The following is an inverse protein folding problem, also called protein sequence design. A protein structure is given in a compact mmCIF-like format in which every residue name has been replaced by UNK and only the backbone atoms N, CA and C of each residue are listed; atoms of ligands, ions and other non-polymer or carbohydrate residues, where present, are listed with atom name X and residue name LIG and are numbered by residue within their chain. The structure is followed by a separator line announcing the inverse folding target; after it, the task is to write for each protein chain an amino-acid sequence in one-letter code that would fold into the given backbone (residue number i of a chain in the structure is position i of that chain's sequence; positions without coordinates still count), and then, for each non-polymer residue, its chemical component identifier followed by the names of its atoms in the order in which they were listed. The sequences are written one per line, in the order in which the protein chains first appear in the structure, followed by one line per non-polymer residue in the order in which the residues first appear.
data_IF_439275201898
#
_entry.id   IF_439275201898
#
_cell.length_a   1.000
_cell.length_b   1.000
_cell.length_c   1.000
_cell.angle_alpha   90.00
_cell.angle_beta   90.00
_cell.angle_gamma   90.00
#
_symmetry.space_group_name_H-M   'P 1'
#
loop_
_entity.id
_entity.type
_entity.pdbx_description
1 polymer ?
#
# COMPACT_ATOMS: atom_id res chain seq x y z
N UNK A 1 0.03 -14.78 -7.85
CA UNK A 1 -0.37 -13.21 -7.78
C UNK A 1 1.14 -12.48 -8.58
N UNK A 2 0.41 -11.63 -9.69
CA UNK A 2 1.58 -10.83 -10.45
C UNK A 2 1.18 -9.66 -10.33
N UNK A 3 2.60 -8.97 -10.14
CA UNK A 3 2.54 -7.23 -10.29
C UNK A 3 3.44 -6.96 -10.48
N UNK A 4 3.72 -5.50 -10.79
CA UNK A 4 5.12 -4.65 -11.23
C UNK A 4 5.23 -3.14 -9.97
N UNK A 5 6.21 -3.50 -9.71
CA UNK A 5 6.89 -2.27 -8.72
C UNK A 5 7.16 -1.02 -9.84
N UNK A 6 6.57 -0.13 -9.46
CA UNK A 6 7.08 1.17 -10.44
C UNK A 6 8.76 1.46 -10.14
N UNK A 7 9.43 1.58 -9.00
CA UNK A 7 10.64 1.86 -8.63
C UNK A 7 11.41 0.74 -8.02
N UNK A 8 12.70 0.47 -7.92
CA UNK A 8 13.39 -0.60 -6.89
C UNK A 8 14.35 -0.12 -7.05
N UNK A 9 14.55 0.62 -5.75
CA UNK A 9 15.69 1.36 -5.80
C UNK A 9 16.59 0.32 -4.79
N UNK A 10 18.51 0.29 -5.24
CA UNK A 10 18.93 -0.48 -4.67
C UNK A 10 20.01 0.39 -3.89
N UNK A 11 20.53 0.62 -2.68
CA UNK A 11 22.33 1.34 -2.45
C UNK A 11 22.98 0.19 -2.23
N UNK A 12 23.93 0.75 -2.48
CA UNK A 12 25.20 0.14 -1.96
C UNK A 12 26.24 0.91 -1.25
N UNK A 13 26.55 1.01 0.27
CA UNK A 13 27.40 1.61 1.29
C UNK A 13 28.89 1.00 1.10
N UNK A 14 29.74 1.01 2.00
CA UNK A 14 30.83 0.14 2.47
C UNK A 14 30.64 -0.93 3.39
N UNK A 15 29.14 -0.63 4.34
CA UNK A 15 29.02 -1.44 4.93
C UNK A 15 27.41 -2.13 5.15
N UNK A 16 26.54 -1.65 3.94
CA UNK A 16 25.42 -2.45 3.73
C UNK A 16 24.97 -2.46 2.39
N UNK A 17 24.15 -3.21 1.86
CA UNK A 17 23.20 -3.39 0.41
C UNK A 17 22.23 -3.57 0.41
N UNK A 18 21.13 -2.40 0.19
CA UNK A 18 19.91 -2.26 0.70
C UNK A 18 18.72 -2.44 -0.55
N UNK A 19 17.77 -2.70 -0.32
CA UNK A 19 17.25 -2.44 -1.34
C UNK A 19 15.61 -1.92 -1.06
N UNK A 20 14.88 -0.84 -1.45
CA UNK A 20 13.56 0.14 -1.31
C UNK A 20 12.46 -0.44 -2.62
N UNK A 21 11.15 -0.97 -2.36
CA UNK A 21 9.88 -0.49 -3.05
C UNK A 21 9.62 0.92 -3.33
N UNK A 22 9.62 1.58 -4.13
CA UNK A 22 8.77 3.18 -4.54
C UNK A 22 8.32 2.93 -5.49
N UNK A 23 6.85 3.67 -4.99
CA UNK A 23 6.02 3.59 -6.01
C UNK A 23 6.11 5.09 -6.32
N UNK A 24 5.21 5.28 -7.36
CA UNK A 24 5.03 6.82 -8.27
C UNK A 24 3.47 7.44 -8.01
N UNK A 25 3.35 8.27 -7.52
CA UNK A 25 1.91 8.74 -7.64
C UNK A 25 1.79 10.14 -8.14
N UNK A 26 1.23 10.52 -8.46
CA UNK A 26 0.91 11.61 -9.54
C UNK A 26 -0.41 12.70 -8.95
N UNK A 27 -1.40 11.93 -7.89
CA UNK A 27 -2.34 12.91 -7.10
C UNK A 27 -2.33 14.07 -7.00
N UNK A 28 -3.16 14.88 -7.72
CA UNK A 28 -3.32 16.34 -7.71
C UNK A 28 -2.30 16.77 -8.61
N UNK A 29 -1.49 16.11 -9.65
CA UNK A 29 -1.06 17.26 -10.68
C UNK A 29 -2.41 17.72 -11.64
N UNK A 30 -3.28 17.38 -12.10
CA UNK A 30 -4.07 18.28 -12.62
C UNK A 30 -5.07 19.58 -11.84
N UNK A 31 -4.60 19.49 -10.67
CA UNK A 31 -5.10 20.84 -9.98
C UNK A 31 -4.34 21.78 -10.16
N UNK A 32 -2.91 21.52 -10.20
CA UNK A 32 -1.81 22.79 -10.36
C UNK A 32 -2.65 23.66 -11.50
N UNK A 33 -3.21 23.21 -12.47
CA UNK A 33 -3.57 24.11 -13.95
C UNK A 33 -4.62 24.68 -13.79
N UNK A 34 -5.66 24.51 -12.55
CA UNK A 34 -7.02 25.09 -12.23
C UNK A 34 -7.10 26.00 -10.96
N UNK A 35 -5.79 26.51 -10.91
CA UNK A 35 -5.73 26.92 -9.47
C UNK A 35 -5.76 26.46 -7.97
N UNK A 36 -6.26 25.28 -8.06
CA UNK A 36 -7.25 24.65 -6.80
C UNK A 36 -5.65 24.48 -6.12
N UNK A 37 -6.22 25.06 -4.85
CA UNK A 37 -5.24 24.25 -3.43
C UNK A 37 -5.02 22.56 -3.40
N UNK A 38 -3.86 22.29 -3.51
CA UNK A 38 -3.37 21.09 -3.41
C UNK A 38 -2.86 20.48 -1.87
N UNK A 39 -3.34 19.73 -0.79
CA UNK A 39 -2.93 20.07 0.26
C UNK A 39 -1.59 19.02 0.16
N UNK A 40 -1.03 18.66 -0.58
CA UNK A 40 0.05 18.17 -1.19
C UNK A 40 0.95 18.80 -0.86
N UNK A 41 1.15 20.23 -1.38
CA UNK A 41 2.02 21.27 -1.44
C UNK A 41 2.12 22.01 -0.22
N UNK A 42 1.12 21.34 0.91
CA UNK A 42 1.77 21.77 2.16
C UNK A 42 2.94 21.62 2.61
N UNK A 43 3.86 20.09 1.92
CA UNK A 43 4.92 19.57 2.26
C UNK A 43 6.11 19.62 1.42
N UNK A 44 5.91 20.94 0.48
CA UNK A 44 6.95 21.53 -0.52
C UNK A 44 8.26 22.13 0.28
N UNK A 45 9.54 21.20 0.21
CA UNK A 45 10.66 21.94 1.25
C UNK A 45 10.69 21.73 2.34
N UNK A 46 9.67 20.50 2.30
CA UNK A 46 10.11 19.63 3.62
C UNK A 46 11.18 18.85 3.47
N UNK A 47 12.00 18.45 4.73
CA UNK A 47 13.14 17.31 4.98
C UNK A 47 12.86 16.21 5.73
N UNK A 48 12.07 16.11 6.07
CA UNK A 48 11.03 14.80 6.50
C UNK A 48 11.12 13.85 5.89
N UNK A 49 11.71 12.97 5.95
CA UNK A 49 11.57 11.02 5.34
C UNK A 49 10.16 10.41 5.61
N UNK A 50 9.98 10.96 6.68
CA UNK A 50 8.32 10.59 6.91
C UNK A 50 7.23 10.92 6.30
N UNK A 51 5.93 11.42 6.73
CA UNK A 51 4.82 12.32 6.08
C UNK A 51 5.10 13.46 6.90
N UNK A 52 4.67 14.77 5.91
CA UNK A 52 5.15 16.05 6.44
C UNK A 52 3.61 17.08 6.63
N UNK A 53 2.31 16.04 5.83
CA UNK A 53 1.04 16.87 5.98
C UNK A 53 0.63 15.81 5.95
N UNK A 54 -0.91 15.68 5.86
CA UNK A 54 -2.11 14.98 6.16
C UNK A 54 -2.28 14.35 4.83
N UNK A 55 -2.19 15.11 3.83
CA UNK A 55 -2.14 14.45 2.30
C UNK A 55 -1.24 13.73 1.99
N UNK A 56 -0.29 13.77 2.46
CA UNK A 56 1.14 12.71 2.34
C UNK A 56 0.68 11.19 2.81
N UNK A 57 0.02 11.39 4.23
CA UNK A 57 -0.38 10.34 5.45
C UNK A 57 -1.46 9.72 4.46
N UNK A 58 -2.87 10.35 4.13
CA UNK A 58 -3.56 9.81 3.45
C UNK A 58 -3.28 9.10 1.98
N UNK A 59 -2.08 9.69 1.24
CA UNK A 59 -1.74 8.91 0.21
C UNK A 59 -0.77 7.59 0.88
N UNK A 60 -0.18 7.67 1.36
CA UNK A 60 0.19 5.88 2.50
C UNK A 60 -0.75 5.31 2.70
N UNK A 61 -1.53 5.55 3.17
CA UNK A 61 -3.02 4.71 3.94
C UNK A 61 -3.76 4.41 2.87
N UNK A 62 -4.23 5.47 1.80
CA UNK A 62 -4.98 4.86 0.65
C UNK A 62 -3.86 3.74 -0.06
N UNK A 63 -2.66 3.84 -0.53
CA UNK A 63 -1.79 2.66 -1.44
C UNK A 63 -1.30 1.73 -0.05
N UNK A 64 -1.50 1.54 1.08
CA UNK A 64 -0.44 0.92 2.19
C UNK A 64 -0.79 -0.83 1.79
N UNK A 65 -1.96 -1.66 0.84
CA UNK A 65 -1.76 -2.51 0.64
C UNK A 65 -0.93 -3.00 -1.00
N UNK A 66 -1.05 -2.10 -1.69
CA UNK A 66 -0.06 -2.15 -2.72
C UNK A 66 1.54 -2.35 -2.16
N UNK A 67 1.81 -1.53 -1.19
CA UNK A 67 3.10 -1.61 -0.85
C UNK A 67 3.43 -1.99 -0.08
N UNK A 68 2.65 -2.54 1.24
CA UNK A 68 3.13 -4.15 2.19
C UNK A 68 3.17 -5.13 1.41
N UNK A 69 2.27 -4.81 0.12
CA UNK A 69 2.53 -6.49 -0.97
C UNK A 69 4.15 -6.19 -1.52
N UNK A 70 4.47 -5.34 -1.37
CA UNK A 70 5.88 -4.95 -2.90
C UNK A 70 6.86 -5.44 -1.51
N UNK A 71 7.06 -4.59 -0.17
CA UNK A 71 7.82 -4.96 0.93
C UNK A 71 8.00 -6.63 1.20
N UNK A 72 6.76 -7.45 0.99
CA UNK A 72 6.96 -8.49 1.86
C UNK A 72 7.57 -9.53 0.55
N UNK A 73 7.00 -9.28 -0.71
CA UNK A 73 7.45 -9.69 -2.12
C UNK A 73 9.12 -9.91 -2.03
N UNK A 74 9.85 -8.33 -2.11
CA UNK A 74 11.14 -8.38 -1.82
C UNK A 74 11.90 -9.00 -0.63
N UNK A 75 10.93 -8.97 0.80
CA UNK A 75 11.84 -9.68 1.70
C UNK A 75 11.90 -10.66 1.17
N UNK A 76 10.60 -11.88 1.03
CA UNK A 76 10.50 -12.91 0.49
C UNK A 76 11.84 -13.26 -0.02
N UNK A 77 11.83 -12.05 -1.15
CA UNK A 77 13.09 -12.89 -2.69
C UNK A 77 14.35 -12.40 -1.57
N UNK A 78 14.66 -11.63 -1.11
CA UNK A 78 16.10 -11.36 -0.55
C UNK A 78 16.38 -12.44 0.98
N UNK A 79 15.20 -12.72 1.07
CA UNK A 79 15.53 -13.83 2.89
C UNK A 79 15.46 -15.46 2.00
N UNK A 80 15.22 -15.68 1.05
CA UNK A 80 15.38 -16.79 0.55
C UNK A 80 16.83 -16.59 -0.58
N UNK A 81 17.09 -15.47 -1.12
CA UNK A 81 18.61 -15.63 -1.28
C UNK A 81 19.76 -16.16 -0.08
N UNK A 82 18.93 -15.25 1.09
CA UNK A 82 19.87 -15.47 2.48
C UNK A 82 20.37 -17.21 2.88
N UNK A 83 18.82 -18.29 2.72
CA UNK A 83 18.60 -19.37 3.59
C UNK A 83 19.43 -19.93 2.00
N UNK A 84 19.63 -19.41 1.01
CA UNK A 84 20.54 -20.25 -0.34
C UNK A 84 21.99 -19.55 -0.13
N UNK A 85 22.09 -19.14 0.63
CA UNK A 85 23.73 -18.75 1.05
C UNK A 85 24.35 -17.59 0.24
N UNK A 86 23.21 -16.96 -0.90
CA UNK A 86 23.77 -16.19 -1.91
C UNK A 86 23.86 -14.59 -1.11
N UNK A 87 24.92 -13.74 -2.03
CA UNK A 87 24.57 -12.32 -1.34
C UNK A 87 23.04 -11.62 -1.51
N UNK A 88 22.50 -11.26 -0.51
CA UNK A 88 21.14 -10.81 0.12
C UNK A 88 21.60 -9.28 0.22
N UNK A 89 20.30 -8.60 0.07
CA UNK A 89 20.21 -6.91 0.64
C UNK A 89 18.67 -6.74 1.87
N UNK A 90 19.61 -5.84 2.73
CA UNK A 90 18.46 -5.68 3.37
C UNK A 90 17.31 -4.65 2.46
N UNK A 91 16.13 -5.37 3.06
CA UNK A 91 14.84 -5.00 2.83
C UNK A 91 14.17 -3.33 3.37
N UNK A 92 14.62 -2.51 2.79
CA UNK A 92 13.73 -1.03 3.61
C UNK A 92 12.23 -1.06 3.32
N UNK A 93 11.58 0.11 4.22
CA UNK A 93 10.32 0.43 4.31
C UNK A 93 9.90 0.84 3.05
N UNK A 94 9.17 0.62 2.24
CA UNK A 94 8.63 0.77 1.27
C UNK A 94 8.14 2.46 1.60
N UNK A 95 8.63 3.64 0.44
CA UNK A 95 8.25 4.65 -0.20
C UNK A 95 7.05 5.00 -1.16
N UNK A 96 6.37 6.12 -1.30
CA UNK A 96 5.52 6.41 -2.43
C UNK A 96 6.73 8.19 -2.92
N UNK A 97 6.85 8.33 -4.21
CA UNK A 97 7.23 9.15 -4.98
C UNK A 97 6.35 10.31 -5.04
N UNK A 98 6.00 11.72 -4.31
CA UNK A 98 5.14 12.16 -4.99
C UNK A 98 5.10 13.33 -5.67
N UNK A 99 4.95 13.16 -7.03
CA UNK A 99 4.91 13.96 -8.24
C UNK A 99 5.16 15.05 -8.09
N UNK A 100 3.59 15.82 -7.51
CA UNK A 100 3.51 17.49 -7.57
C UNK A 100 4.50 17.99 -6.40
N UNK A 101 5.46 17.11 -5.59
CA UNK A 101 6.48 18.05 -4.52
C UNK A 101 8.06 17.39 -4.77
N UNK A 102 7.96 15.99 -5.33
CA UNK A 102 9.16 15.33 -5.89
C UNK A 102 9.40 14.46 -4.52
N UNK A 103 9.01 14.39 -3.55
CA UNK A 103 9.27 14.02 -2.10
C UNK A 103 9.37 12.74 -2.11
N UNK A 104 10.17 11.77 -1.46
CA UNK A 104 9.71 10.32 -1.68
C UNK A 104 9.51 10.35 -0.09
N UNK A 105 8.43 9.71 0.55
CA UNK A 105 7.83 9.67 1.26
C UNK A 105 7.74 8.26 2.10
N UNK A 106 8.94 8.11 3.11
CA UNK A 106 9.04 6.58 3.69
C UNK A 106 7.68 6.14 4.30
N UNK A 107 7.89 4.99 4.38
CA UNK A 107 6.07 4.29 5.03
C UNK A 107 6.69 4.53 6.67
N UNK A 108 5.65 5.26 7.67
CA UNK A 108 6.05 4.95 9.04
C UNK A 108 5.87 3.24 9.00
N UNK A 109 6.51 2.97 10.64
CA UNK A 109 6.91 1.59 10.68
C UNK A 109 5.66 1.27 11.41
N UNK A 110 5.38 1.81 12.36
CA UNK A 110 3.70 1.32 13.07
C UNK A 110 2.74 0.93 11.78
N UNK A 111 2.58 1.88 10.83
CA UNK A 111 1.50 1.81 9.64
C UNK A 111 2.16 0.41 8.87
N UNK A 112 3.51 0.22 8.23
CA UNK A 112 3.97 -0.53 7.65
C UNK A 112 3.68 -2.08 8.24
N UNK A 113 3.82 -2.07 9.73
CA UNK A 113 3.17 -3.20 10.59
C UNK A 113 1.96 -3.55 10.69
N UNK A 114 0.98 -2.63 10.69
CA UNK A 114 -0.62 -2.84 10.55
C UNK A 114 -1.02 -3.41 9.31
N UNK A 115 -0.21 -3.02 8.00
CA UNK A 115 -0.35 -2.88 6.62
C UNK A 115 -0.20 -4.47 6.32
N UNK A 116 1.26 -5.11 7.09
CA UNK A 116 1.24 -6.63 6.47
C UNK A 116 0.57 -7.09 7.73
N UNK A 117 -0.01 -6.97 8.89
CA UNK A 117 -1.20 -7.63 9.74
C UNK A 117 -2.13 -7.99 9.12
N UNK A 118 -2.93 -6.92 8.40
CA UNK A 118 -4.35 -7.27 7.90
C UNK A 118 -3.79 -7.57 6.06
N UNK A 119 -2.60 -7.53 5.82
CA UNK A 119 -2.47 -8.24 4.44
C UNK A 119 -2.37 -10.25 5.01
N UNK A 120 -1.95 -10.52 6.13
CA UNK A 120 -1.78 -11.77 6.19
C UNK A 120 -3.40 -12.40 6.52
N UNK A 121 -3.85 -11.53 7.49
CA UNK A 121 -5.58 -11.77 7.42
C UNK A 121 -6.12 -12.12 6.48
N UNK A 122 -6.23 -10.91 5.55
CA UNK A 122 -6.52 -11.14 3.94
C UNK A 122 -6.21 -12.41 3.20
N UNK A 123 -4.91 -12.54 3.55
CA UNK A 123 -4.64 -13.67 2.32
C UNK A 123 -5.00 -15.02 3.30
N UNK A 124 -4.50 -15.33 4.08
CA UNK A 124 -5.64 -16.53 5.09
C UNK A 124 -7.04 -16.58 4.86
N UNK A 125 -7.78 -15.29 4.98
CA UNK A 125 -9.09 -15.52 4.30
C UNK A 125 -9.03 -16.16 2.77
N UNK A 126 -8.72 -15.17 1.88
CA UNK A 126 -9.32 -15.46 0.34
C UNK A 126 -8.24 -17.18 -0.26
N UNK A 127 -7.03 -17.41 1.11
CA UNK A 127 -6.64 -18.76 0.82
C UNK A 127 -7.88 -20.11 1.14
N UNK A 128 -8.36 -19.65 2.29
CA UNK A 128 -9.15 -20.79 2.76
C UNK A 128 -10.86 -20.42 1.90
N UNK A 129 -11.16 -19.53 1.18
CA UNK A 129 -12.30 -19.46 0.38
C UNK A 129 -11.66 -19.84 -1.14
N UNK A 130 -10.68 -20.17 -1.42
CA UNK A 130 -10.33 -20.80 -2.74
C UNK A 130 -9.87 -22.07 -2.32
N UNK A 131 -9.93 -22.71 -1.29
CA UNK A 131 -10.00 -24.25 -0.66
C UNK A 131 -10.97 -25.44 -0.52
N UNK A 132 -12.13 -24.09 -0.29
CA UNK A 132 -13.39 -24.79 0.61
C UNK A 132 -14.41 -24.58 -0.38
N UNK A 133 -14.78 -26.16 -0.78
CA UNK A 133 -16.30 -26.06 -1.36
C UNK A 133 -17.32 -25.54 -1.48
N UNK A 134 -17.64 -25.45 0.64
CA UNK A 134 -18.55 -25.21 0.89
C UNK A 134 -18.66 -24.46 2.43
N UNK A 135 -17.94 -22.88 2.21
CA UNK A 135 -18.26 -21.92 3.13
C UNK A 135 -19.11 -21.80 3.71
N UNK A 136 -20.02 -21.53 4.55
CA UNK A 136 -21.12 -21.07 4.87
C UNK A 136 -20.67 -19.09 4.47
N UNK A 137 -22.02 -18.52 3.77
CA UNK A 137 -21.70 -17.41 3.27
C UNK A 137 -22.02 -16.08 4.73
N UNK A 138 -22.40 -16.86 5.38
CA UNK A 138 -22.09 -16.18 7.45
C UNK A 138 -20.81 -15.91 7.76
N UNK A 139 -19.70 -16.93 6.66
CA UNK A 139 -18.20 -16.05 7.65
C UNK A 139 -18.00 -14.81 6.67
N UNK A 140 -18.31 -14.33 5.67
CA UNK A 140 -17.98 -13.07 4.76
C UNK A 140 -19.16 -12.27 5.06
N UNK A 141 -19.68 -11.83 5.86
CA UNK A 141 -20.70 -10.94 6.62
C UNK A 141 -20.57 -9.44 5.85
N UNK A 142 -21.60 -9.25 5.22
CA UNK A 142 -21.00 -7.41 4.59
C UNK A 142 -20.73 -6.75 5.98
N UNK A 143 -20.16 -5.54 4.85
CA UNK A 143 -19.53 -5.02 6.05
C UNK A 143 -20.49 -3.68 6.93
N UNK A 144 -20.50 -3.29 8.08
CA UNK A 144 -21.88 -2.43 8.66
C UNK A 144 -21.01 -1.34 9.40
N UNK A 145 -21.95 -0.20 9.56
CA UNK A 145 -21.46 1.12 10.47
C UNK A 145 -20.12 1.56 9.87
N UNK A 146 -19.04 1.78 10.45
CA UNK A 146 -17.48 2.43 10.28
C UNK A 146 -17.25 2.12 8.60
N UNK A 147 -17.04 0.69 8.80
CA UNK A 147 -16.37 -0.32 7.55
C UNK A 147 -17.15 -0.09 6.18
N UNK A 148 -18.76 -0.26 6.65
CA UNK A 148 -19.33 0.18 5.76
C UNK A 148 -18.49 1.01 4.15
N UNK A 149 -17.89 2.26 4.83
CA UNK A 149 -17.62 3.46 3.62
C UNK A 149 -16.46 2.66 2.50
N UNK A 150 -15.93 1.27 2.95
CA UNK A 150 -15.21 0.61 1.94
C UNK A 150 -15.98 0.48 0.54
N UNK A 151 -17.30 0.64 0.65
CA UNK A 151 -18.10 0.01 -0.40
C UNK A 151 -18.35 1.15 -1.32
N UNK A 152 -18.06 2.54 -0.58
CA UNK A 152 -18.10 3.55 -1.81
C UNK A 152 -17.16 3.78 -2.78
N UNK A 153 -16.03 3.14 -2.55
CA UNK A 153 -15.06 2.91 -3.05
C UNK A 153 -14.64 1.50 -4.02
N UNK A 154 -15.34 0.57 -3.61
CA UNK A 154 -15.72 -0.96 -3.97
C UNK A 154 -16.44 -0.87 -5.75
N UNK A 155 -15.20 -1.64 -6.39
CA UNK A 155 -15.89 -1.97 -7.89
C UNK A 155 -17.15 -2.29 -8.06
N UNK A 156 -17.55 -3.43 -6.72
CA UNK A 156 -18.57 -4.50 -6.56
C UNK A 156 -20.06 -3.46 -6.50
N UNK A 157 -19.74 -2.52 -5.64
CA UNK A 157 -21.14 -1.90 -5.45
C UNK A 157 -21.16 -0.21 -6.42
N UNK A 158 -20.05 -0.16 -6.22
CA UNK A 158 -20.21 1.38 -7.39
C UNK A 158 -21.02 1.04 -9.28
N UNK A 159 -20.79 0.38 -9.51
CA UNK A 159 -21.57 -0.56 -11.13
C UNK A 159 -23.11 -0.04 -11.02
N UNK A 160 -23.64 -0.03 -12.19
CA UNK A 160 -25.06 0.08 -12.18
C UNK A 160 -25.87 -1.19 -12.16
N UNK A 161 -25.37 -1.83 -11.90
CA UNK A 161 -25.82 -3.29 -11.06
C UNK A 161 -24.99 -3.90 -10.15
N UNK A 162 -25.47 -3.34 -8.84
CA UNK A 162 -24.35 -3.53 -7.94
C UNK A 162 -24.61 -4.85 -7.41
N UNK A 163 -23.36 -5.76 -6.93
CA UNK A 163 -23.10 -6.81 -6.57
C UNK A 163 -23.31 -6.91 -5.80
N UNK A 164 -22.51 -6.34 -4.58
CA UNK A 164 -22.81 -6.37 -3.19
C UNK A 164 -22.55 -5.04 -2.55
N UNK A 165 -23.14 -4.61 -1.62
CA UNK A 165 -22.92 -3.67 -1.16
C UNK A 165 -23.01 -3.82 0.99
N UNK A 166 -23.52 -2.32 1.45
CA UNK A 166 -22.82 -2.24 2.96
C UNK A 166 -23.90 -3.70 3.45
N UNK A 167 -23.92 -3.59 5.23
CA UNK A 167 -25.28 -4.41 5.49
C UNK A 167 -26.25 -3.16 5.50
N UNK A 168 -27.41 -3.87 5.52
CA UNK A 168 -28.58 -3.08 5.90
C UNK A 168 -28.53 -2.62 7.50
N UNK A 169 -28.82 -1.51 7.50
CA UNK A 169 -28.83 -0.68 9.19
C UNK A 169 -29.69 -1.50 10.44
#
# INVERSE_FOLDING_TARGET
MSGVIDLVLCTRTSESSTIRPVDLKTEGAGRMSEGGSNELLAALGSEKTGPACEAEEGTLRQHRMQLALYYRALSSIEHARQEAGLPHREVLRPAILIGVTGRMVEYPEDMLKESLDELDELLASTARMALSSDIPISHFARLSGEAASACEKCPFHRGSLPICGPAEQ
#
